data_IF_885722906100
#
_entry.id   IF_885722906100
#
_cell.length_a   1.000
_cell.length_b   1.000
_cell.length_c   1.000
_cell.angle_alpha   90.00
_cell.angle_beta   90.00
_cell.angle_gamma   90.00
#
_symmetry.space_group_name_H-M   'P 1'
#
loop_
_entity.id
_entity.type
_entity.pdbx_description
1 polymer ?
#
# COMPACT_ATOMS: atom_id res chain seq x y z
N UNK A 1 4.04 9.44 1.07
CA UNK A 1 3.80 9.66 -0.14
C UNK A 1 2.49 9.26 -1.18
N UNK A 2 2.25 9.82 -1.57
CA UNK A 2 0.85 9.47 -2.78
C UNK A 2 1.10 8.12 -3.21
N UNK A 3 0.42 7.25 -3.49
CA UNK A 3 -0.28 6.33 -4.16
C UNK A 3 -0.95 6.56 -5.66
N UNK A 4 -0.53 6.53 -6.51
CA UNK A 4 -1.73 7.09 -7.97
C UNK A 4 -1.97 5.58 -8.93
N UNK A 5 -3.17 6.15 -9.42
CA UNK A 5 -3.67 4.99 -10.25
C UNK A 5 -2.68 5.69 -11.64
N UNK A 6 -2.56 5.03 -12.47
CA UNK A 6 -2.35 5.22 -14.35
C UNK A 6 -2.96 6.11 -14.72
N UNK A 7 -4.41 6.75 -14.71
CA UNK A 7 -5.14 7.78 -14.49
C UNK A 7 -5.09 9.05 -13.89
N UNK A 8 -4.51 8.99 -12.52
CA UNK A 8 -4.03 9.96 -11.67
C UNK A 8 -2.67 10.14 -12.15
N UNK A 9 -1.98 9.61 -12.50
CA UNK A 9 -0.61 9.78 -13.28
C UNK A 9 -0.90 10.91 -14.91
N UNK A 10 -1.49 10.36 -15.31
CA UNK A 10 -1.85 11.00 -16.86
C UNK A 10 -2.18 12.32 -16.41
N UNK A 11 -3.10 12.57 -15.70
CA UNK A 11 -3.53 13.61 -15.19
C UNK A 11 -2.52 15.06 -14.58
N UNK A 12 -1.36 13.93 -14.03
CA UNK A 12 -0.88 14.80 -13.47
C UNK A 12 0.51 14.99 -14.66
N UNK A 13 0.53 14.42 -15.59
CA UNK A 13 1.75 14.61 -16.59
C UNK A 13 0.91 15.74 -17.47
N UNK A 14 -0.43 15.21 -17.75
CA UNK A 14 -1.12 16.52 -19.08
C UNK A 14 -0.75 17.79 -18.82
N UNK A 15 -0.91 18.22 -17.30
CA UNK A 15 -0.98 19.26 -16.35
C UNK A 15 0.65 19.73 -16.87
N UNK A 16 1.32 19.26 -16.25
CA UNK A 16 2.73 19.40 -16.79
C UNK A 16 2.96 19.61 -17.35
N UNK A 17 2.67 19.20 -19.21
CA UNK A 17 2.94 19.43 -20.45
C UNK A 17 1.80 20.54 -20.79
N UNK A 18 0.89 20.77 -20.35
CA UNK A 18 -0.26 21.86 -21.05
C UNK A 18 -0.32 23.21 -20.08
N UNK A 19 -0.11 23.47 -18.87
CA UNK A 19 -0.32 24.53 -18.02
C UNK A 19 1.04 24.78 -17.53
N UNK A 20 1.88 23.74 -17.86
CA UNK A 20 2.97 24.26 -17.03
C UNK A 20 4.40 24.22 -18.23
N UNK A 21 4.20 24.32 -19.31
CA UNK A 21 4.81 23.70 -20.30
C UNK A 21 6.50 22.71 -20.59
N UNK A 22 6.12 21.91 -19.99
CA UNK A 22 7.56 20.90 -20.04
C UNK A 22 7.15 19.79 -20.94
N UNK A 23 7.66 19.71 -22.44
CA UNK A 23 7.93 18.92 -23.26
C UNK A 23 7.54 17.26 -22.78
N UNK A 24 7.18 16.76 -23.34
CA UNK A 24 6.87 15.18 -22.77
C UNK A 24 8.34 14.23 -23.26
N UNK A 25 8.70 15.19 -24.08
CA UNK A 25 10.26 14.32 -24.35
C UNK A 25 11.44 14.77 -23.03
N UNK A 26 11.01 15.59 -22.51
CA UNK A 26 12.06 16.02 -21.27
C UNK A 26 11.97 15.12 -20.18
N UNK A 27 10.11 14.87 -19.99
CA UNK A 27 9.76 14.14 -18.42
C UNK A 27 10.49 12.70 -19.25
N UNK A 28 10.22 12.32 -20.32
CA UNK A 28 11.29 10.93 -20.70
C UNK A 28 12.69 11.21 -20.95
N UNK A 29 13.34 11.96 -21.19
CA UNK A 29 14.64 12.03 -20.73
C UNK A 29 15.29 11.85 -19.35
N UNK A 30 14.44 12.49 -18.61
CA UNK A 30 14.78 12.76 -16.86
C UNK A 30 14.29 10.99 -16.81
N UNK A 31 13.21 10.65 -17.47
CA UNK A 31 13.01 9.24 -16.88
C UNK A 31 13.92 8.01 -17.06
N UNK A 32 14.42 8.11 -18.33
CA UNK A 32 15.31 7.12 -18.70
C UNK A 32 16.61 7.08 -18.15
N UNK A 33 17.28 8.82 -17.90
CA UNK A 33 18.36 8.78 -17.00
C UNK A 33 18.82 8.58 -15.80
N UNK A 34 17.05 8.53 -15.32
CA UNK A 34 16.79 7.87 -13.84
C UNK A 34 17.30 6.12 -13.74
N UNK A 35 16.61 5.67 -15.12
CA UNK A 35 16.68 4.08 -15.06
C UNK A 35 17.81 3.97 -15.51
N UNK A 36 18.97 4.82 -16.16
CA UNK A 36 20.42 4.50 -16.35
C UNK A 36 21.26 4.46 -14.92
N UNK A 37 20.71 5.66 -14.38
CA UNK A 37 21.58 5.51 -12.83
C UNK A 37 21.11 4.33 -11.91
N UNK A 38 20.25 4.14 -11.78
CA UNK A 38 19.96 2.69 -11.37
C UNK A 38 20.72 1.64 -11.64
N UNK A 39 20.75 1.04 -13.08
CA UNK A 39 21.48 0.11 -13.41
C UNK A 39 23.13 0.25 -13.36
N UNK A 40 23.72 1.87 -13.70
CA UNK A 40 24.71 1.95 -12.97
C UNK A 40 25.33 1.58 -11.65
N UNK A 41 24.20 1.58 -10.97
CA UNK A 41 24.49 0.88 -9.55
C UNK A 41 24.08 -0.38 -9.70
N UNK A 42 23.57 -0.76 -10.13
CA UNK A 42 23.56 -2.60 -10.10
C UNK A 42 24.43 -3.06 -10.88
N UNK A 43 25.26 -2.39 -11.81
CA UNK A 43 26.11 -2.84 -12.81
C UNK A 43 27.72 -2.70 -11.90
N UNK A 44 27.38 -2.17 -10.54
CA UNK A 44 29.09 -2.29 -9.55
C UNK A 44 28.41 -3.48 -8.77
N UNK A 45 27.74 -4.26 -8.80
CA UNK A 45 27.45 -5.57 -8.30
C UNK A 45 27.39 -6.74 -9.33
N UNK A 46 26.45 -6.75 -10.57
CA UNK A 46 26.48 -7.65 -11.28
C UNK A 46 27.28 -7.71 -12.48
N UNK A 47 28.03 -6.52 -12.70
CA UNK A 47 28.73 -6.83 -14.16
C UNK A 47 28.50 -5.49 -15.29
N UNK A 48 28.97 -5.00 -16.42
CA UNK A 48 29.27 -4.61 -17.00
C UNK A 48 28.16 -4.36 -18.37
N UNK A 49 27.84 -5.17 -18.96
CA UNK A 49 27.26 -6.12 -19.91
C UNK A 49 25.56 -6.32 -19.73
N UNK A 50 24.69 -4.89 -20.23
CA UNK A 50 23.58 -4.91 -20.03
C UNK A 50 21.91 -4.98 -21.38
N UNK A 51 21.38 -5.80 -21.04
CA UNK A 51 20.65 -5.83 -21.71
C UNK A 51 18.81 -4.92 -21.97
N UNK A 52 19.18 -4.12 -23.07
CA UNK A 52 17.87 -3.48 -23.06
C UNK A 52 17.11 -3.87 -23.76
N UNK A 53 15.99 -4.14 -23.36
CA UNK A 53 13.90 -4.67 -24.37
C UNK A 53 13.36 -3.78 -24.37
N UNK A 54 13.81 -2.71 -25.70
CA UNK A 54 12.46 -1.76 -25.55
C UNK A 54 11.01 -2.65 -26.43
N UNK A 55 9.65 -1.77 -25.79
CA UNK A 55 8.54 -1.95 -26.19
C UNK A 55 8.22 -0.66 -27.65
N UNK A 56 7.29 -0.79 -27.98
CA UNK A 56 6.76 0.15 -29.21
C UNK A 56 6.37 1.69 -28.20
N UNK A 57 5.71 1.28 -27.35
CA UNK A 57 5.45 2.96 -26.69
C UNK A 57 6.29 3.60 -26.13
N UNK A 58 5.58 4.13 -24.95
CA UNK A 58 6.53 5.68 -24.18
C UNK A 58 7.48 4.88 -22.93
N UNK A 59 6.97 3.89 -22.53
CA UNK A 59 7.92 2.39 -21.72
C UNK A 59 9.26 2.43 -22.20
N UNK A 60 9.14 2.10 -24.20
CA UNK A 60 9.99 1.57 -24.73
C UNK A 60 11.36 2.86 -25.23
N UNK A 61 10.49 4.10 -25.08
CA UNK A 61 11.25 5.38 -25.05
C UNK A 61 12.15 6.21 -24.08
N UNK A 62 11.62 5.57 -22.77
CA UNK A 62 12.12 5.40 -21.58
C UNK A 62 13.35 4.61 -22.11
N UNK A 63 13.41 3.24 -22.01
CA UNK A 63 14.76 2.41 -22.18
C UNK A 63 15.55 2.95 -23.33
N UNK A 64 14.91 3.56 -24.60
CA UNK A 64 15.93 4.01 -25.14
C UNK A 64 16.83 5.00 -24.60
N UNK A 65 16.48 5.82 -24.13
CA UNK A 65 17.37 6.98 -23.65
C UNK A 65 17.89 6.10 -22.10
N UNK A 66 17.58 5.28 -21.43
CA UNK A 66 18.12 4.58 -20.22
C UNK A 66 19.69 3.84 -21.18
N UNK A 67 19.50 3.46 -22.59
CA UNK A 67 20.52 2.77 -23.29
C UNK A 67 21.49 3.87 -23.72
N UNK A 68 21.39 5.15 -23.94
CA UNK A 68 22.04 6.03 -24.56
C UNK A 68 22.99 6.50 -23.12
N UNK A 69 22.23 6.81 -22.26
CA UNK A 69 22.60 7.20 -20.71
C UNK A 69 24.05 6.03 -20.19
N UNK A 70 23.36 4.53 -20.69
CA UNK A 70 24.17 3.63 -19.82
C UNK A 70 25.53 3.44 -20.32
N UNK A 71 25.38 3.56 -22.27
CA UNK A 71 26.34 3.49 -22.75
C UNK A 71 27.26 4.87 -22.57
N UNK A 72 26.86 5.97 -22.46
CA UNK A 72 27.77 7.39 -22.17
C UNK A 72 28.57 7.11 -21.22
N UNK A 73 27.75 6.18 -19.84
CA UNK A 73 28.30 5.87 -18.42
C UNK A 73 29.68 4.88 -18.64
N UNK A 74 29.84 4.23 -19.73
CA UNK A 74 30.87 3.05 -19.88
C UNK A 74 29.92 1.70 -20.05
N UNK A 75 28.96 1.34 -19.41
CA UNK A 75 28.41 0.10 -19.95
C UNK A 75 28.73 -0.26 -21.59
N UNK A 76 28.73 -1.91 -21.13
CA UNK A 76 28.56 -2.70 -22.64
C UNK A 76 26.95 -2.80 -23.17
N UNK A 77 26.25 -1.98 -23.20
CA UNK A 77 24.40 -2.40 -23.80
C UNK A 77 24.57 -2.76 -25.09
N UNK A 78 23.60 -3.53 -24.80
CA UNK A 78 22.89 -4.37 -26.20
C UNK A 78 21.47 -4.07 -26.11
N UNK A 79 20.90 -3.94 -27.18
CA UNK A 79 19.29 -3.19 -27.40
C UNK A 79 18.40 -4.14 -28.34
N UNK A 80 17.29 -4.62 -28.18
CA UNK A 80 16.32 -5.53 -28.71
C UNK A 80 15.37 -4.59 -28.72
N UNK A 81 14.60 -4.04 -29.62
CA UNK A 81 13.35 -3.81 -30.07
C UNK A 81 12.22 -5.15 -29.73
N UNK A 82 11.48 -4.98 -29.17
CA UNK A 82 10.45 -6.20 -28.84
C UNK A 82 9.80 -6.26 -30.29
N UNK A 83 9.60 -5.15 -31.21
CA UNK A 83 8.54 -4.71 -32.52
C UNK A 83 9.67 -4.58 -33.44
N UNK A 84 9.09 -4.25 -34.79
CA UNK A 84 10.02 -3.49 -35.81
C UNK A 84 9.91 -2.20 -35.14
N UNK A 85 12.09 -1.52 -35.45
CA UNK A 85 11.68 -0.57 -34.65
C UNK A 85 10.71 0.94 -35.75
N UNK A 86 10.60 0.70 -36.46
CA UNK A 86 9.93 1.31 -37.88
C UNK A 86 8.34 1.64 -37.32
N UNK A 87 7.61 0.70 -36.50
CA UNK A 87 6.42 0.70 -35.50
C UNK A 87 6.59 1.86 -34.44
N UNK A 88 7.72 2.23 -33.74
CA UNK A 88 7.75 3.25 -32.97
C UNK A 88 7.24 4.46 -33.24
N UNK A 89 6.43 5.63 -32.57
CA UNK A 89 5.62 6.75 -32.93
C UNK A 89 5.65 7.44 -31.56
N UNK A 90 5.38 9.06 -31.82
CA UNK A 90 5.76 9.84 -31.25
C UNK A 90 7.19 10.05 -30.64
N UNK A 91 7.13 10.40 -29.19
CA UNK A 91 8.37 10.52 -28.56
C UNK A 91 9.52 9.17 -28.48
N UNK A 92 9.05 8.18 -28.27
CA UNK A 92 9.63 6.51 -28.69
C UNK A 92 10.10 6.52 -29.72
N UNK A 93 9.82 7.55 -31.00
CA UNK A 93 10.49 7.45 -32.11
C UNK A 93 11.48 8.44 -32.41
N UNK A 94 11.27 9.59 -31.76
CA UNK A 94 12.56 10.58 -31.99
C UNK A 94 13.90 10.09 -30.80
N UNK A 95 13.61 9.15 -29.56
CA UNK A 95 14.66 8.29 -29.07
C UNK A 95 15.26 7.94 -29.75
N UNK A 96 14.69 6.79 -30.84
CA UNK A 96 15.15 5.34 -31.61
C UNK A 96 15.80 6.21 -32.70
N UNK A 97 15.57 7.12 -33.28
CA UNK A 97 16.24 8.22 -34.58
C UNK A 97 17.37 8.85 -33.80
N UNK A 98 17.51 8.77 -32.68
CA UNK A 98 18.84 9.80 -31.94
C UNK A 98 19.62 8.53 -31.34
N UNK A 99 19.13 7.57 -31.14
CA UNK A 99 19.72 5.64 -31.01
C UNK A 99 20.68 5.58 -31.88
N UNK A 100 19.53 5.32 -33.06
CA UNK A 100 20.51 5.00 -34.79
C UNK A 100 21.56 5.83 -34.82
N UNK A 101 21.44 7.09 -34.66
CA UNK A 101 22.40 8.33 -34.87
C UNK A 101 24.07 8.29 -34.35
N UNK A 102 23.05 7.38 -32.93
CA UNK A 102 25.28 7.48 -32.25
C UNK A 102 25.60 6.13 -32.16
N UNK A 103 24.61 5.27 -33.05
CA UNK A 103 25.32 3.60 -34.00
C UNK A 103 25.50 2.26 -32.17
N UNK A 104 24.23 3.07 -31.79
CA UNK A 104 24.27 1.66 -30.80
C UNK A 104 23.71 0.53 -31.05
N UNK A 105 24.88 -0.61 -30.17
CA UNK A 105 24.56 -2.02 -31.28
C UNK A 105 22.73 -2.31 -30.86
N UNK A 106 22.26 -2.77 -32.04
CA UNK A 106 21.19 -3.10 -32.03
C UNK A 106 20.78 -4.94 -31.96
N UNK A 107 20.37 -6.03 -31.68
CA UNK A 107 20.72 -7.11 -31.55
C UNK A 107 18.96 -7.64 -31.65
N UNK A 108 19.41 -8.57 -33.03
CA UNK A 108 17.60 -8.93 -33.90
C UNK A 108 16.77 -9.65 -32.79
N UNK A 109 15.75 -9.56 -32.07
CA UNK A 109 14.90 -10.26 -31.82
C UNK A 109 14.74 -12.05 -31.97
N UNK A 110 14.92 -12.66 -33.10
CA UNK A 110 15.26 -13.36 -33.73
C UNK A 110 16.61 -14.15 -32.79
N UNK A 111 17.72 -13.30 -33.29
CA UNK A 111 18.57 -13.59 -32.44
C UNK A 111 19.23 -13.72 -31.03
N UNK A 112 18.36 -12.98 -30.14
CA UNK A 112 18.12 -13.26 -28.92
C UNK A 112 17.59 -13.88 -28.24
N UNK A 113 16.46 -14.58 -28.84
CA UNK A 113 15.86 -15.66 -28.71
C UNK A 113 16.50 -17.03 -28.90
N UNK A 114 17.68 -16.90 -29.71
CA UNK A 114 18.13 -18.47 -30.19
C UNK A 114 19.54 -18.48 -29.06
N UNK A 115 19.83 -17.43 -28.50
CA UNK A 115 20.58 -17.42 -27.65
C UNK A 115 20.42 -18.36 -26.63
N UNK A 116 21.28 -19.34 -25.57
CA UNK A 116 21.08 -19.49 -24.36
C UNK A 116 20.71 -18.63 -23.77
N UNK A 117 19.55 -18.78 -22.81
CA UNK A 117 18.89 -18.02 -21.92
C UNK A 117 20.37 -17.47 -20.81
N UNK A 118 20.81 -16.17 -20.88
CA UNK A 118 21.98 -15.73 -20.07
C UNK A 118 22.94 -15.21 -20.72
N UNK A 119 23.15 -16.00 -21.74
CA UNK A 119 24.44 -15.52 -22.58
C UNK A 119 25.72 -15.30 -21.82
N UNK A 120 25.74 -13.99 -22.31
CA UNK A 120 26.68 -12.79 -22.20
C UNK A 120 26.48 -11.84 -21.27
N UNK A 121 25.19 -11.61 -21.10
CA UNK A 121 24.81 -10.48 -20.62
C UNK A 121 24.76 -10.81 -18.74
N UNK A 122 24.90 -9.48 -18.34
CA UNK A 122 25.12 -9.04 -16.54
C UNK A 122 24.05 -8.58 -16.03
N UNK A 123 22.56 -8.12 -17.03
CA UNK A 123 21.93 -8.03 -16.73
C UNK A 123 20.55 -7.18 -17.71
N UNK A 124 19.26 -6.95 -16.99
CA UNK A 124 18.15 -6.87 -18.14
C UNK A 124 17.80 -5.35 -18.04
N UNK A 125 17.11 -4.81 -18.82
CA UNK A 125 16.29 -3.26 -18.21
C UNK A 125 14.89 -3.66 -18.79
N UNK A 126 13.91 -4.06 -18.18
CA UNK A 126 12.88 -3.89 -18.68
C UNK A 126 11.99 -2.71 -18.86
N UNK A 127 11.83 -1.93 -20.48
CA UNK A 127 11.23 -1.37 -20.70
C UNK A 127 10.06 -1.61 -22.08
N UNK A 128 9.77 -3.01 -21.81
CA UNK A 128 8.80 -3.65 -22.43
C UNK A 128 7.52 -3.19 -22.65
N UNK A 129 6.72 -3.33 -21.63
CA UNK A 129 5.37 -2.81 -21.52
C UNK A 129 5.05 -2.07 -20.35
N UNK A 130 4.29 -0.72 -20.54
CA UNK A 130 4.25 0.21 -19.16
C UNK A 130 2.58 0.08 -18.93
N UNK A 131 2.36 1.13 -18.09
CA UNK A 131 0.77 1.91 -17.32
C UNK A 131 -0.41 1.73 -18.37
N UNK A 132 -0.19 1.44 -19.58
CA UNK A 132 -1.19 1.08 -20.54
C UNK A 132 -1.71 -0.19 -20.81
N UNK A 133 -0.90 -1.12 -20.32
CA UNK A 133 -1.32 -2.91 -20.86
C UNK A 133 -2.22 -3.15 -19.65
N UNK A 134 -2.69 -3.68 -20.22
CA UNK A 134 -4.21 -4.76 -19.72
C UNK A 134 -4.44 -5.98 -20.05
N UNK A 135 -4.24 -7.25 -19.22
CA UNK A 135 -4.32 -8.61 -19.97
C UNK A 135 -2.85 -8.97 -20.55
N UNK A 136 -3.05 -10.25 -20.60
CA UNK A 136 -1.68 -11.48 -21.27
C UNK A 136 -1.17 -10.92 -22.01
N UNK A 137 0.52 -10.66 -21.58
CA UNK A 137 1.42 -10.06 -22.93
C UNK A 137 1.17 -10.82 -23.86
N UNK A 138 1.35 -10.17 -25.19
CA UNK A 138 0.95 -11.27 -26.44
C UNK A 138 2.34 -10.91 -27.08
N UNK A 139 2.40 -12.14 -27.98
CA UNK A 139 3.66 -12.33 -28.72
C UNK A 139 4.19 -11.12 -29.46
N UNK A 140 4.99 -10.60 -29.65
CA UNK A 140 6.05 -11.02 -29.29
C UNK A 140 6.84 -10.93 -27.80
N UNK A 141 6.07 -9.77 -27.14
CA UNK A 141 6.45 -9.28 -25.38
C UNK A 141 6.60 -10.69 -24.71
N UNK A 142 5.66 -11.53 -25.19
CA UNK A 142 5.52 -12.49 -24.12
C UNK A 142 6.89 -13.83 -24.22
N UNK A 143 7.46 -14.09 -25.28
CA UNK A 143 8.95 -14.59 -25.66
C UNK A 143 9.80 -13.77 -24.76
N UNK A 144 10.16 -12.68 -24.85
CA UNK A 144 10.71 -11.76 -24.09
C UNK A 144 10.82 -12.16 -22.51
N UNK A 145 9.40 -11.77 -21.92
CA UNK A 145 9.28 -12.01 -20.73
C UNK A 145 9.59 -13.52 -20.23
N UNK A 146 9.36 -14.15 -21.05
CA UNK A 146 9.75 -16.05 -21.08
C UNK A 146 11.42 -16.13 -21.30
N UNK A 147 12.13 -15.32 -21.99
CA UNK A 147 13.73 -15.64 -22.40
C UNK A 147 14.52 -14.83 -21.26
N UNK A 148 13.88 -13.64 -20.33
CA UNK A 148 13.62 -12.96 -18.71
C UNK A 148 14.04 -13.77 -18.09
N UNK A 149 12.56 -14.38 -18.01
CA UNK A 149 12.49 -15.04 -16.58
C UNK A 149 13.69 -16.54 -16.73
N UNK A 150 13.93 -17.09 -18.10
CA UNK A 150 14.83 -18.48 -18.19
C UNK A 150 16.30 -18.19 -18.09
N UNK A 151 16.73 -17.14 -18.32
CA UNK A 151 18.12 -16.10 -18.37
C UNK A 151 18.78 -16.31 -16.42
N UNK A 152 17.91 -15.72 -15.54
CA UNK A 152 18.19 -15.69 -14.56
C UNK A 152 19.01 -14.24 -13.89
N UNK A 153 19.02 -13.37 -14.87
CA UNK A 153 19.66 -12.55 -14.69
C UNK A 153 19.42 -11.17 -14.17
N UNK A 154 19.66 -10.51 -13.06
CA UNK A 154 19.29 -9.34 -12.69
C UNK A 154 18.23 -8.16 -13.58
N UNK A 155 16.75 -8.01 -13.12
CA UNK A 155 16.42 -7.24 -13.77
C UNK A 155 16.08 -6.06 -13.15
N UNK A 156 16.17 -4.69 -14.07
CA UNK A 156 15.93 -3.53 -13.82
C UNK A 156 14.45 -3.28 -14.78
N UNK A 157 13.17 -3.21 -13.88
CA UNK A 157 11.81 -2.70 -14.94
C UNK A 157 11.77 -1.21 -14.68
N UNK A 158 11.06 -0.68 -15.87
CA UNK A 158 11.10 0.64 -16.33
C UNK A 158 9.58 0.94 -15.92
N UNK A 159 9.11 1.98 -14.92
CA UNK A 159 8.14 2.42 -14.01
C UNK A 159 7.54 1.66 -13.35
N UNK A 160 7.20 0.16 -14.37
CA UNK A 160 6.45 -1.24 -14.23
C UNK A 160 6.87 -2.61 -14.66
N UNK A 161 6.66 -3.38 -14.21
CA UNK A 161 7.02 -5.09 -14.23
C UNK A 161 6.56 -4.99 -15.32
N UNK A 162 6.95 -5.05 -16.44
CA UNK A 162 5.89 -5.59 -17.75
C UNK A 162 5.10 -6.70 -17.53
N UNK A 163 3.82 -6.98 -17.55
CA UNK A 163 2.68 -8.08 -17.11
C UNK A 163 2.02 -8.13 -15.95
N UNK A 164 2.10 -6.48 -14.70
CA UNK A 164 1.49 -6.11 -14.04
C UNK A 164 0.62 -5.28 -14.00
N UNK A 165 -0.72 -5.54 -14.12
CA UNK A 165 -1.43 -4.00 -14.29
C UNK A 165 -1.42 -2.84 -12.95
N UNK A 166 -0.87 -2.11 -13.20
CA UNK A 166 -0.46 -0.93 -12.47
C UNK A 166 -1.64 -0.34 -11.61
N UNK A 167 -2.93 -0.46 -11.33
CA UNK A 167 -3.87 0.02 -10.56
C UNK A 167 -4.25 -0.99 -9.70
N UNK A 168 -4.39 -2.05 -10.26
CA UNK A 168 -4.90 -3.32 -9.37
C UNK A 168 -4.05 -4.05 -8.57
N UNK A 169 -2.44 -3.80 -8.81
CA UNK A 169 -1.67 -5.04 -8.46
C UNK A 169 -2.31 -6.71 -9.34
N UNK A 170 -2.56 -6.96 -10.23
CA UNK A 170 -2.95 -7.77 -10.63
C UNK A 170 -1.94 -8.29 -11.44
N UNK A 171 -1.18 -10.13 -11.70
CA UNK A 171 -0.28 -10.08 -12.32
C UNK A 171 -0.94 -11.13 -13.87
N UNK A 172 -0.14 -10.81 -15.03
CA UNK A 172 -0.77 -11.11 -16.10
C UNK A 172 0.53 -12.36 -16.58
N UNK A 173 0.15 -13.25 -16.79
CA UNK A 173 1.41 -14.61 -17.40
C UNK A 173 1.72 -14.16 -19.05
N UNK A 174 2.83 -14.18 -19.00
CA UNK A 174 3.64 -14.10 -18.49
C UNK A 174 4.46 -12.69 -17.76
N UNK A 175 4.96 -12.59 -16.86
CA UNK A 175 5.31 -11.36 -15.98
C UNK A 175 6.59 -11.29 -15.54
N UNK A 176 7.18 -10.53 -15.83
CA UNK A 176 8.51 -9.96 -15.38
C UNK A 176 8.66 -9.64 -13.74
N UNK A 177 9.60 -10.61 -13.33
CA UNK A 177 10.13 -10.11 -11.64
C UNK A 177 11.19 -9.61 -11.54
N UNK A 178 10.88 -8.26 -11.41
CA UNK A 178 11.97 -7.23 -11.21
C UNK A 178 12.86 -7.61 -9.73
N UNK A 179 14.43 -7.37 -10.27
CA UNK A 179 15.25 -7.14 -8.90
C UNK A 179 14.75 -5.45 -7.87
N UNK A 180 14.66 -4.67 -8.80
CA UNK A 180 14.39 -3.05 -8.99
C UNK A 180 13.70 -3.05 -9.86
N UNK A 181 12.40 -2.01 -9.45
CA UNK A 181 11.26 -0.93 -10.66
C UNK A 181 11.62 0.48 -10.23
N UNK A 182 11.97 0.93 -11.12
CA UNK A 182 11.99 2.20 -11.67
C UNK A 182 11.18 3.12 -11.64
N UNK A 183 10.58 3.78 -10.77
CA UNK A 183 8.99 4.36 -11.07
C UNK A 183 9.48 6.28 -11.16
N UNK A 184 8.20 6.53 -11.64
CA UNK A 184 8.27 7.81 -11.59
C UNK A 184 6.97 9.21 -11.33
N UNK A 185 7.21 10.03 -10.58
CA UNK A 185 6.88 10.55 -9.70
C UNK A 185 6.40 10.54 -8.76
N UNK A 186 5.57 9.60 -8.39
CA UNK A 186 4.89 8.80 -8.07
C UNK A 186 4.69 7.38 -7.75
N UNK A 187 4.50 6.60 -6.71
CA UNK A 187 4.47 5.31 -6.91
C UNK A 187 3.06 4.73 -7.36
N UNK A 188 2.95 3.73 -8.21
CA UNK A 188 2.00 3.62 -8.61
C UNK A 188 1.01 2.24 -7.35
N UNK A 189 0.21 2.03 -7.46
CA UNK A 189 -0.65 1.56 -6.26
C UNK A 189 -0.51 -0.48 -6.53
N UNK A 190 -0.31 -0.62 -7.59
CA UNK A 190 -0.61 -2.10 -8.26
C UNK A 190 1.21 -2.16 -7.86
N UNK A 191 2.17 -1.58 -7.46
CA UNK A 191 2.91 -1.67 -7.18
C UNK A 191 3.43 -2.17 -6.05
N UNK A 192 2.27 -2.10 -5.18
CA UNK A 192 2.28 -2.30 -3.77
C UNK A 192 1.02 -3.19 -3.31
N UNK A 193 0.55 -4.01 -3.98
CA UNK A 193 -0.53 -4.88 -4.07
C UNK A 193 -0.15 -5.75 -4.14
N UNK A 194 -0.42 -7.14 -3.52
CA UNK A 194 -0.20 -8.30 -4.07
C UNK A 194 -0.91 -8.91 -4.82
N UNK A 195 -1.09 -9.48 -5.85
CA UNK A 195 1.01 -10.44 -5.80
C UNK A 195 1.20 -9.37 -6.42
N UNK A 196 1.14 -8.64 -7.61
CA UNK A 196 2.52 -7.60 -8.27
C UNK A 196 3.74 -7.00 -7.07
N UNK A 197 3.56 -6.82 -5.89
CA UNK A 197 4.41 -6.38 -4.91
C UNK A 197 5.72 -7.32 -4.84
N UNK A 198 5.24 -8.46 -5.01
CA UNK A 198 6.32 -9.48 -5.01
C UNK A 198 7.08 -9.99 -7.02
N UNK A 199 7.25 -9.06 -7.52
CA UNK A 199 6.94 -9.30 -8.92
C UNK A 199 8.05 -7.54 -8.88
N UNK A 200 7.28 -6.45 -8.28
CA UNK A 200 7.90 -5.08 -8.44
C UNK A 200 9.37 -5.40 -7.58
N UNK A 201 9.82 -6.38 -7.20
CA UNK A 201 11.49 -5.78 -6.55
C UNK A 201 11.62 -4.67 -5.32
N UNK A 202 12.61 -4.22 -5.18
CA UNK A 202 12.78 -2.59 -4.75
C UNK A 202 12.32 -1.64 -5.60
N UNK A 203 10.83 -1.53 -5.28
CA UNK A 203 10.65 0.24 -5.78
C UNK A 203 11.67 1.35 -5.41
N UNK A 204 11.68 2.10 -6.03
CA UNK A 204 12.40 3.54 -6.45
C UNK A 204 11.84 4.33 -6.70
N UNK A 205 11.88 5.40 -6.51
CA UNK A 205 10.96 6.48 -7.37
C UNK A 205 11.57 7.54 -7.53
N UNK A 206 11.53 8.41 -8.40
CA UNK A 206 12.48 8.98 -9.33
C UNK A 206 11.39 10.59 -9.83
N UNK A 207 12.05 11.91 -9.36
CA UNK A 207 11.27 12.77 -9.73
C UNK A 207 12.25 13.54 -11.66
N UNK A 208 11.13 13.45 -12.01
CA UNK A 208 11.30 13.41 -13.34
C UNK A 208 10.26 14.92 -13.82
N UNK A 209 10.43 15.95 -13.01
CA UNK A 209 9.81 17.19 -13.05
C UNK A 209 8.55 17.12 -13.10
N UNK A 210 7.34 16.34 -12.69
CA UNK A 210 6.08 15.71 -12.36
C UNK A 210 6.28 16.53 -10.44
N UNK A 211 5.83 17.23 -10.11
CA UNK A 211 6.20 17.20 -8.53
C UNK A 211 4.86 16.49 -7.43
N UNK A 212 5.03 16.06 -6.84
CA UNK A 212 4.19 14.75 -6.23
C UNK A 212 2.98 15.54 -5.41
N UNK A 213 3.10 17.23 -5.36
CA UNK A 213 2.24 17.39 -4.77
C UNK A 213 0.61 17.73 -5.61
N UNK A 214 0.64 17.46 -7.00
CA UNK A 214 0.12 17.51 -8.09
C UNK A 214 -1.05 16.71 -7.79
N UNK A 215 -0.60 15.48 -6.96
CA UNK A 215 -0.99 14.18 -7.14
C UNK A 215 -2.75 14.57 -6.41
N UNK A 216 -2.74 15.40 -5.73
CA UNK A 216 -3.91 16.00 -4.46
C UNK A 216 -4.85 16.38 -5.26
N UNK A 217 -4.27 17.42 -6.82
CA UNK A 217 -5.29 18.36 -7.78
C UNK A 217 -5.22 17.51 -8.51
N UNK A 218 -5.10 16.02 -8.63
CA UNK A 218 -4.91 15.28 -10.01
C UNK A 218 -6.20 14.14 -9.17
N UNK A 219 -6.95 14.46 -8.15
CA UNK A 219 -7.75 13.15 -6.73
C UNK A 219 -7.12 12.20 -6.44
N UNK A 220 -5.91 11.87 -6.26
CA UNK A 220 -5.20 11.60 -5.44
C UNK A 220 -5.98 11.12 -3.72
N UNK A 221 -6.18 10.45 -3.71
CA UNK A 221 -6.65 9.89 -2.13
C UNK A 221 -5.70 9.14 -1.52
N UNK A 222 -5.14 8.18 -2.06
CA UNK A 222 -4.32 7.05 -1.51
C UNK A 222 -2.95 7.27 -1.24
N UNK A 223 -2.71 6.71 -0.26
CA UNK A 223 -1.16 6.82 0.67
C UNK A 223 -0.43 5.80 1.19
N UNK A 224 0.98 5.92 0.84
CA UNK A 224 1.38 4.99 1.35
C UNK A 224 1.70 5.48 3.17
N UNK A 225 1.06 4.23 4.09
CA UNK A 225 1.32 4.85 5.57
C UNK A 225 3.03 4.52 5.85
N UNK A 226 3.38 5.82 6.76
CA UNK A 226 4.82 5.89 6.75
C UNK A 226 4.26 6.87 8.12
N UNK A 227 5.98 7.42 8.56
CA UNK A 227 5.43 8.19 9.86
C UNK A 227 5.50 9.37 9.47
N UNK A 228 6.28 9.83 8.04
CA UNK A 228 5.69 11.25 7.22
C UNK A 228 4.38 11.23 6.82
N UNK A 229 3.46 10.34 6.77
CA UNK A 229 2.21 10.14 6.75
C UNK A 229 1.57 10.89 7.88
N UNK A 230 2.10 9.98 8.73
CA UNK A 230 1.45 10.63 10.33
C UNK A 230 1.34 11.81 10.30
N UNK A 231 2.64 12.24 10.46
CA UNK A 231 3.64 13.72 10.80
C UNK A 231 2.77 14.93 10.18
N UNK A 232 3.03 14.43 9.06
CA UNK A 232 2.83 15.50 7.70
C UNK A 232 1.51 15.69 7.20
N UNK A 233 0.26 14.76 7.45
CA UNK A 233 -1.06 14.78 7.08
C UNK A 233 -1.78 14.70 8.30
N UNK A 234 -1.67 13.59 8.97
CA UNK A 234 -2.74 13.54 10.26
C UNK A 234 -1.90 14.65 11.07
N UNK A 235 -0.97 15.61 11.47
CA UNK A 235 -0.06 15.73 12.67
C UNK A 235 0.30 15.31 13.64
N UNK A 236 -0.09 14.43 13.26
CA UNK A 236 0.06 13.17 14.91
C UNK A 236 1.50 12.79 14.54
N UNK A 237 2.25 13.73 15.77
CA UNK A 237 3.50 12.54 16.55
C UNK A 237 3.33 10.88 16.84
N UNK A 238 4.01 10.25 16.26
CA UNK A 238 4.22 9.30 16.42
C UNK A 238 4.98 9.00 18.03
N UNK A 239 5.68 10.24 18.42
CA UNK A 239 6.32 10.18 19.80
C UNK A 239 6.23 11.12 20.28
N UNK A 240 5.18 11.79 20.94
CA UNK A 240 5.29 13.00 21.59
C UNK A 240 6.28 13.20 22.61
N UNK A 241 7.34 13.91 22.92
CA UNK A 241 7.98 13.70 24.33
C UNK A 241 7.24 13.58 25.20
N UNK A 242 7.44 12.74 26.04
CA UNK A 242 6.52 12.83 27.45
C UNK A 242 7.10 14.28 28.13
N UNK A 243 6.67 15.22 28.78
CA UNK A 243 6.87 16.24 30.00
C UNK A 243 7.49 15.75 30.86
N UNK A 244 8.07 15.89 31.80
CA UNK A 244 8.59 16.08 32.99
C UNK A 244 7.55 15.70 33.77
N UNK A 245 6.92 16.76 34.02
CA UNK A 245 6.11 17.12 35.18
C UNK A 245 4.69 16.18 34.71
N UNK A 246 5.01 14.99 35.08
CA UNK A 246 3.54 14.08 34.39
C UNK A 246 2.83 13.14 35.16
N UNK A 247 1.52 13.12 35.46
CA UNK A 247 1.20 11.92 36.06
C UNK A 247 -0.40 10.65 35.44
N UNK A 248 0.24 9.55 35.88
CA UNK A 248 -0.34 8.68 35.18
C UNK A 248 -1.92 8.93 34.72
N UNK A 249 -2.81 9.70 34.88
CA UNK A 249 -3.86 10.51 34.73
C UNK A 249 -3.86 11.16 33.00
N UNK A 250 -2.41 11.97 33.01
CA UNK A 250 -1.98 12.68 31.98
C UNK A 250 -2.03 12.44 30.44
N UNK A 251 -1.56 10.86 30.50
CA UNK A 251 -1.42 9.97 29.12
C UNK A 251 -2.84 9.32 29.16
N UNK A 252 -4.17 9.41 29.80
CA UNK A 252 -4.99 8.95 29.79
C UNK A 252 -5.30 7.57 30.07
N UNK A 253 -6.41 6.76 30.07
CA UNK A 253 -7.02 5.86 30.78
C UNK A 253 -7.66 4.75 29.41
N UNK A 254 -7.33 3.68 29.40
CA UNK A 254 -7.89 3.18 28.27
C UNK A 254 -9.11 1.82 28.88
N UNK A 255 -9.65 1.79 28.28
CA UNK A 255 -10.82 0.84 28.64
C UNK A 255 -10.93 -0.58 27.74
N UNK A 256 -10.26 -1.71 27.96
CA UNK A 256 -10.35 -2.96 27.22
C UNK A 256 -11.51 -3.91 27.55
N UNK A 257 -12.55 -3.98 26.57
CA UNK A 257 -13.36 -5.06 26.46
C UNK A 257 -12.96 -6.22 25.44
N UNK A 258 -12.38 -7.35 25.94
CA UNK A 258 -11.39 -8.45 24.97
C UNK A 258 -11.31 -9.63 25.83
N UNK A 259 -11.14 -10.78 24.76
CA UNK A 259 -11.14 -12.27 25.32
C UNK A 259 -12.20 -12.58 25.46
N UNK A 260 -12.07 -14.03 25.43
CA UNK A 260 -13.40 -15.06 25.73
C UNK A 260 -12.37 -16.59 26.12
N UNK A 261 -13.69 -17.14 26.78
CA UNK A 261 -12.92 -18.66 27.45
C UNK A 261 -11.44 -19.12 26.55
N UNK A 262 -11.86 -19.58 25.18
CA UNK A 262 -10.98 -19.69 24.48
C UNK A 262 -9.80 -18.93 24.08
N UNK A 263 -10.29 -17.19 23.75
CA UNK A 263 -9.18 -16.43 23.23
C UNK A 263 -8.77 -15.22 24.17
N UNK A 264 -8.33 -15.60 25.73
CA UNK A 264 -7.86 -14.65 26.94
C UNK A 264 -6.87 -14.04 26.28
N UNK A 265 -5.83 -14.66 25.25
CA UNK A 265 -4.61 -14.14 24.54
C UNK A 265 -4.92 -12.78 23.78
N UNK A 266 -6.49 -12.42 23.50
CA UNK A 266 -6.22 -11.32 22.75
C UNK A 266 -6.08 -10.35 23.40
N UNK A 267 -7.44 -9.95 25.00
CA UNK A 267 -7.57 -9.24 25.57
C UNK A 267 -6.01 -8.81 26.43
N UNK A 268 -5.31 -9.90 26.43
CA UNK A 268 -3.89 -9.86 26.90
C UNK A 268 -2.73 -9.48 26.18
N UNK A 269 -2.73 -9.43 24.65
CA UNK A 269 -1.97 -8.85 24.12
C UNK A 269 -2.41 -6.83 23.65
N UNK A 270 -4.12 -6.95 23.45
CA UNK A 270 -4.33 -5.51 23.44
C UNK A 270 -4.09 -4.78 24.89
N UNK A 271 -4.58 -5.20 25.82
CA UNK A 271 -3.79 -4.79 27.40
C UNK A 271 -2.32 -4.22 27.13
N UNK A 272 -1.37 -5.25 26.95
CA UNK A 272 0.05 -4.91 27.09
C UNK A 272 0.39 -3.79 25.52
N UNK A 273 -0.53 -4.17 24.25
CA UNK A 273 -0.18 -3.24 23.61
C UNK A 273 -0.52 -1.31 23.84
N UNK A 274 -1.32 -1.29 24.50
CA UNK A 274 -1.85 0.07 24.96
C UNK A 274 -1.20 0.36 26.21
N UNK A 275 -0.38 -0.18 27.13
CA UNK A 275 0.36 -0.07 27.96
C UNK A 275 1.70 0.57 27.33
N UNK A 276 2.55 -0.36 26.33
CA UNK A 276 3.67 -0.23 25.15
C UNK A 276 3.14 1.00 24.44
N UNK A 277 2.36 1.51 24.02
CA UNK A 277 1.90 2.63 23.47
C UNK A 277 1.86 3.62 23.93
N UNK A 278 1.89 3.54 25.54
CA UNK A 278 1.99 4.90 26.40
C UNK A 278 0.75 5.40 26.95
N UNK A 279 -0.20 4.39 27.41
CA UNK A 279 -1.82 4.91 27.98
C UNK A 279 -1.04 4.58 29.34
N UNK A 280 -1.20 6.22 30.04
CA UNK A 280 -1.12 5.79 31.51
C UNK A 280 -1.98 4.98 32.46
N UNK A 281 -3.07 4.58 32.26
CA UNK A 281 -3.84 3.71 33.19
C UNK A 281 -4.44 2.70 31.67
N UNK A 282 -4.83 1.36 32.09
CA UNK A 282 -4.89 0.48 31.16
C UNK A 282 -6.16 -0.31 32.25
N UNK A 283 -7.19 -0.62 31.80
CA UNK A 283 -8.08 -1.54 32.09
C UNK A 283 -8.38 -2.38 31.60
N UNK A 284 -8.42 -3.67 32.08
CA UNK A 284 -9.12 -4.96 31.15
C UNK A 284 -10.71 -5.34 31.79
N UNK A 285 -11.54 -4.98 30.74
CA UNK A 285 -13.10 -5.79 31.28
C UNK A 285 -13.20 -7.57 30.48
N UNK A 286 -13.27 -8.14 31.25
CA UNK A 286 -13.90 -9.60 30.84
C UNK A 286 -15.02 -10.04 31.85
N UNK A 287 -15.69 -11.15 31.22
CA UNK A 287 -16.78 -11.90 31.85
C UNK A 287 -15.79 -12.38 33.41
N UNK A 288 -16.58 -12.00 34.48
CA UNK A 288 -16.24 -12.24 35.90
C UNK A 288 -15.52 -13.61 36.00
N UNK A 289 -16.58 -14.47 35.65
CA UNK A 289 -15.49 -15.52 36.16
C UNK A 289 -14.25 -15.97 35.71
N UNK A 290 -14.09 -15.37 34.22
CA UNK A 290 -12.30 -15.76 33.52
C UNK A 290 -11.14 -15.10 34.91
N UNK A 291 -11.70 -14.04 35.28
CA UNK A 291 -10.83 -12.98 36.31
C UNK A 291 -9.67 -13.61 36.64
N UNK A 292 -10.06 -14.58 37.52
CA UNK A 292 -8.86 -15.73 38.04
C UNK A 292 -7.96 -16.38 36.86
N UNK A 293 -8.56 -16.72 35.68
CA UNK A 293 -7.25 -17.01 34.85
C UNK A 293 -6.28 -16.30 34.22
N UNK A 294 -6.58 -15.07 34.42
CA UNK A 294 -5.80 -14.00 33.77
C UNK A 294 -5.01 -12.83 34.79
N UNK A 295 -5.40 -13.37 36.30
CA UNK A 295 -4.69 -12.32 37.33
C UNK A 295 -3.28 -12.37 37.22
N UNK A 296 -2.40 -11.45 37.46
CA UNK A 296 -1.02 -11.80 37.21
C UNK A 296 -0.30 -11.48 36.26
N UNK A 297 -0.87 -12.06 35.17
CA UNK A 297 -0.55 -11.92 33.55
C UNK A 297 0.20 -10.57 33.10
N UNK A 298 -0.85 -9.72 33.87
CA UNK A 298 0.17 -8.05 33.07
C UNK A 298 -0.38 -7.31 34.54
N UNK A 299 0.45 -7.66 35.80
CA UNK A 299 0.30 -6.75 36.83
C UNK A 299 0.22 -5.33 36.85
N UNK A 300 0.48 -5.09 35.59
CA UNK A 300 0.47 -3.62 35.41
C UNK A 300 -0.75 -2.92 35.08
N UNK A 301 -1.55 -3.78 34.61
CA UNK A 301 -2.63 -3.38 34.56
C UNK A 301 -4.14 -3.60 35.56
N UNK A 302 -4.93 -2.84 35.27
CA UNK A 302 -6.29 -3.03 36.15
C UNK A 302 -7.56 -4.19 35.32
N UNK A 303 -7.53 -4.90 36.33
CA UNK A 303 -8.79 -6.31 35.86
C UNK A 303 -9.64 -5.01 36.36
N UNK A 304 -11.10 -5.68 35.59
CA UNK A 304 -12.32 -4.68 35.68
C UNK A 304 -13.44 -6.18 35.22
N UNK A 305 -13.42 -6.88 36.16
CA UNK A 305 -14.22 -7.98 36.10
C UNK A 305 -15.89 -7.55 36.27
N UNK A 306 -16.30 -8.19 35.16
CA UNK A 306 -18.02 -7.88 35.01
C UNK A 306 -18.81 -8.73 35.58
N UNK A 307 -20.30 -8.12 36.14
CA UNK A 307 -21.17 -9.69 36.92
C UNK A 307 -22.07 -10.09 34.97
N UNK A 308 -22.22 -11.46 35.58
CA UNK A 308 -22.61 -11.78 34.02
C UNK A 308 -22.14 -12.96 34.01
N UNK A 309 -21.39 -13.70 34.66
CA UNK A 309 -20.63 -15.47 33.94
C UNK A 309 -19.39 -15.30 33.40
N UNK A 310 -19.13 -16.66 32.57
CA UNK A 310 -18.34 -17.12 31.82
C UNK A 310 -17.87 -16.42 30.66
N UNK A 311 -18.75 -15.84 29.95
CA UNK A 311 -18.91 -15.37 28.50
C UNK A 311 -19.46 -13.88 28.46
N UNK A 312 -19.79 -13.38 27.41
CA UNK A 312 -19.94 -11.80 26.54
C UNK A 312 -21.23 -11.91 26.80
N UNK A 313 -22.11 -13.16 25.98
CA UNK A 313 -23.57 -13.07 26.20
C UNK A 313 -24.33 -13.11 27.22
N UNK A 314 -23.29 -13.51 28.29
CA UNK A 314 -24.25 -13.26 29.51
C UNK A 314 -23.69 -12.52 30.53
N UNK A 315 -22.65 -11.35 30.04
CA UNK A 315 -22.75 -9.62 30.99
C UNK A 315 -23.47 -8.95 30.13
N UNK A 316 -24.59 -7.48 31.15
CA UNK A 316 -25.03 -6.67 30.43
C UNK A 316 -24.52 -5.87 29.71
N UNK A 317 -25.01 -5.20 29.00
CA UNK A 317 -23.71 -4.60 28.07
C UNK A 317 -23.53 -3.14 28.99
N UNK A 318 -24.43 -2.75 29.28
CA UNK A 318 -24.95 -1.33 31.11
C UNK A 318 -23.72 -1.91 31.59
N UNK A 319 -23.21 -3.00 32.21
CA UNK A 319 -22.07 -3.12 33.45
C UNK A 319 -20.67 -3.10 32.59
N UNK A 320 -20.40 -3.19 30.97
CA UNK A 320 -19.54 -2.30 30.69
C UNK A 320 -19.18 -0.81 30.57
N UNK A 321 -20.87 -0.71 30.20
CA UNK A 321 -21.16 0.87 29.89
C UNK A 321 -20.73 1.74 31.14
N UNK A 322 -20.81 1.21 32.27
CA UNK A 322 -20.50 2.09 33.48
C UNK A 322 -19.36 2.25 33.68
N UNK A 323 -18.32 1.19 33.44
CA UNK A 323 -16.73 2.01 33.21
C UNK A 323 -16.63 2.96 32.66
N UNK A 324 -17.30 3.06 31.77
CA UNK A 324 -16.87 4.39 30.74
C UNK A 324 -16.42 5.64 30.91
N UNK A 325 -17.33 6.07 31.91
CA UNK A 325 -17.57 7.56 32.59
C UNK A 325 -15.90 8.22 32.95
N UNK A 326 -14.94 6.95 33.55
CA UNK A 326 -14.31 7.23 34.15
C UNK A 326 -12.74 7.18 33.55
N UNK A 327 -12.92 6.99 31.75
CA UNK A 327 -12.00 6.39 31.20
C UNK A 327 -11.82 7.04 29.33
N UNK A 328 -11.29 7.32 28.66
CA UNK A 328 -10.44 8.16 27.87
C UNK A 328 -10.85 7.31 26.34
N UNK A 329 -11.12 6.23 26.55
CA UNK A 329 -11.16 5.18 25.46
C UNK A 329 -11.52 3.65 25.65
N UNK A 330 -12.42 3.13 24.95
CA UNK A 330 -12.78 2.01 24.67
C UNK A 330 -12.40 0.77 23.70
N UNK A 331 -11.40 0.16 23.90
CA UNK A 331 -11.22 -0.82 23.19
C UNK A 331 -12.29 -2.21 22.78
N UNK A 332 -12.86 -3.05 21.85
CA UNK A 332 -13.76 -4.15 21.83
C UNK A 332 -14.04 -4.62 21.15
N UNK A 333 -14.12 -6.23 20.93
CA UNK A 333 -14.24 -7.16 20.07
C UNK A 333 -12.92 -8.02 20.37
N UNK A 334 -11.92 -7.85 19.95
CA UNK A 334 -10.55 -8.99 20.10
C UNK A 334 -10.91 -10.26 20.62
N UNK A 335 -11.35 -11.04 20.25
CA UNK A 335 -11.22 -12.51 20.69
C UNK A 335 -12.61 -12.64 22.07
N UNK A 336 -13.59 -11.94 21.65
CA UNK A 336 -14.66 -11.88 22.36
C UNK A 336 -15.56 -13.28 22.34
N UNK A 337 -15.40 -13.61 20.87
CA UNK A 337 -16.12 -15.01 20.61
C UNK A 337 -18.11 -13.93 19.90
N UNK A 338 -18.12 -14.79 18.91
CA UNK A 338 -19.47 -14.43 17.95
C UNK A 338 -20.03 -15.40 18.97
N UNK A 339 -21.87 -14.92 19.46
CA UNK A 339 -23.05 -15.64 19.67
C UNK A 339 -23.98 -15.85 18.68
N UNK A 340 -24.81 -16.71 18.85
CA UNK A 340 -26.40 -16.59 18.09
C UNK A 340 -27.45 -15.82 18.68
N UNK A 341 -28.04 -15.10 17.87
CA UNK A 341 -28.94 -14.44 18.21
C UNK A 341 -28.19 -12.73 18.09
N UNK A 342 -29.16 -11.89 17.56
CA UNK A 342 -29.18 -10.27 17.77
C UNK A 342 -29.48 -10.07 19.31
N UNK A 343 -28.67 -9.87 20.50
CA UNK A 343 -29.07 -9.74 21.51
C UNK A 343 -28.97 -7.92 21.48
N UNK A 344 -29.07 -7.02 20.96
CA UNK A 344 -28.77 -5.77 20.63
C UNK A 344 -27.46 -5.29 21.82
N UNK A 345 -26.56 -6.38 21.65
CA UNK A 345 -25.61 -5.70 22.58
C UNK A 345 -24.57 -5.52 22.13
N UNK A 346 -23.91 -5.23 21.36
CA UNK A 346 -23.16 -4.68 20.45
C UNK A 346 -23.51 -3.44 20.28
N UNK A 347 -24.82 -2.85 19.76
CA UNK A 347 -25.43 -1.67 19.37
C UNK A 347 -26.03 -0.87 20.21
N UNK A 348 -26.24 -1.87 21.70
CA UNK A 348 -26.25 -1.10 23.24
C UNK A 348 -24.91 -0.23 23.44
N UNK A 349 -23.66 -0.88 23.21
CA UNK A 349 -22.54 -0.39 23.80
C UNK A 349 -22.01 0.76 22.78
N UNK A 350 -22.63 0.70 21.11
CA UNK A 350 -22.30 1.51 20.52
C UNK A 350 -23.05 2.62 20.46
N UNK A 351 -24.42 2.43 20.66
CA UNK A 351 -25.43 4.00 21.31
C UNK A 351 -24.63 4.44 22.82
N UNK A 352 -24.65 3.51 23.45
CA UNK A 352 -24.70 4.05 25.03
C UNK A 352 -23.04 4.63 25.38
N UNK A 353 -21.89 4.21 23.92
CA UNK A 353 -20.46 4.87 24.60
C UNK A 353 -20.57 6.41 24.28
N UNK A 354 -21.42 7.34 23.66
CA UNK A 354 -21.67 8.36 23.49
C UNK A 354 -20.60 9.00 22.92
N UNK A 355 -20.07 9.74 23.19
CA UNK A 355 -18.91 10.92 22.51
C UNK A 355 -17.68 10.06 23.01
N UNK A 356 -17.43 8.78 23.68
CA UNK A 356 -16.06 8.38 24.28
C UNK A 356 -15.62 7.58 23.04
N UNK A 357 -14.21 7.78 22.30
CA UNK A 357 -13.23 7.44 21.87
C UNK A 357 -13.75 5.67 21.47
N UNK A 358 -14.03 4.80 20.94
CA UNK A 358 -14.01 3.66 20.45
C UNK A 358 -13.06 2.72 19.56
N UNK A 359 -12.65 2.23 19.68
CA UNK A 359 -11.69 1.33 18.85
C UNK A 359 -12.53 -0.04 18.93
N UNK A 360 -13.23 -1.01 17.42
CA UNK A 360 -13.54 -1.62 17.00
C UNK A 360 -13.17 -2.45 16.37
N UNK A 361 -12.68 -4.26 16.66
CA UNK A 361 -11.96 -4.66 16.01
C UNK A 361 -12.36 -6.18 16.35
N UNK A 362 -12.10 -6.70 15.26
CA UNK A 362 -12.51 -8.32 15.44
C UNK A 362 -14.02 -8.68 15.16
N UNK A 363 -14.22 -9.59 16.47
CA UNK A 363 -15.28 -10.49 16.73
C UNK A 363 -17.03 -9.12 16.90
N UNK A 364 -16.53 -8.08 17.13
CA UNK A 364 -17.43 -6.94 17.13
C UNK A 364 -17.48 -6.04 16.00
N UNK A 365 -17.11 -6.35 14.47
CA UNK A 365 -16.74 -5.93 13.18
C UNK A 365 -17.75 -6.90 12.77
N UNK A 366 -18.20 -7.87 12.85
CA UNK A 366 -18.94 -9.07 12.40
C UNK A 366 -19.75 -8.64 12.65
N UNK A 367 -21.06 -8.29 13.63
CA UNK A 367 -22.26 -7.40 13.52
C UNK A 367 -22.87 -6.76 12.41
N UNK A 368 -21.35 -5.75 12.08
CA UNK A 368 -22.02 -4.60 10.88
C UNK A 368 -22.07 -5.35 9.62
N UNK A 369 -21.30 -6.38 9.38
CA UNK A 369 -21.22 -7.44 7.97
C UNK A 369 -22.53 -8.34 8.32
N UNK A 370 -22.90 -8.76 9.58
CA UNK A 370 -24.12 -9.67 9.88
C UNK A 370 -25.54 -8.50 9.05
N UNK A 371 -24.97 -7.36 9.43
CA UNK A 371 -26.39 -6.19 9.16
C UNK A 371 -26.64 -5.95 7.92
N UNK A 372 -25.66 -5.91 7.05
CA UNK A 372 -25.32 -6.03 5.02
C UNK A 372 -25.87 -7.55 4.90
N UNK A 373 -25.61 -8.79 5.37
CA UNK A 373 -25.71 -9.91 5.17
C UNK A 373 -27.50 -9.85 4.86
N UNK A 374 -28.10 -9.49 6.03
CA UNK A 374 -29.26 -9.33 6.37
C UNK A 374 -30.12 -8.54 5.77
N UNK A 375 -29.41 -7.46 5.21
CA UNK A 375 -30.40 -6.78 3.56
C UNK A 375 -29.66 -7.17 2.37
N UNK A 376 -29.42 -8.70 2.18
CA UNK A 376 -29.46 -9.35 1.13
C UNK A 376 -28.01 -9.61 0.31
N UNK A 377 -27.47 -9.11 1.03
CA UNK A 377 -25.63 -8.58 -0.01
C UNK A 377 -24.98 -10.15 0.80
N UNK A 378 -24.42 -10.34 -0.62
CA UNK A 378 -23.73 -11.76 -0.57
C UNK A 378 -22.35 -11.46 0.66
N UNK A 379 -21.74 -12.58 1.07
CA UNK A 379 -20.56 -12.42 2.24
C UNK A 379 -19.51 -11.62 2.28
N UNK A 380 -19.39 -12.07 0.40
CA UNK A 380 -18.26 -10.80 0.25
C UNK A 380 -18.43 -9.20 0.20
N UNK A 381 -19.37 -9.34 -1.32
CA UNK A 381 -19.88 -8.11 -0.61
C UNK A 381 -19.88 -7.14 0.80
N UNK A 382 -20.85 -7.80 1.62
CA UNK A 382 -21.20 -7.21 3.35
C UNK A 382 -19.60 -7.37 3.45
N UNK A 383 -18.83 -7.88 3.57
CA UNK A 383 -17.58 -7.58 3.87
C UNK A 383 -16.62 -6.67 3.37
N UNK A 384 -16.65 -6.53 1.97
CA UNK A 384 -16.22 -5.65 1.22
C UNK A 384 -17.29 -4.47 1.35
N UNK A 385 -18.10 -4.29 1.58
CA UNK A 385 -18.85 -2.90 1.70
C UNK A 385 -19.12 -2.61 3.40
N UNK A 386 -19.11 -3.59 4.51
CA UNK A 386 -18.79 -3.21 5.92
C UNK A 386 -17.52 -2.60 6.25
N UNK A 387 -16.42 -3.12 5.59
CA UNK A 387 -15.01 -1.89 5.67
C UNK A 387 -15.11 -0.88 4.88
N UNK A 388 -15.72 -0.83 4.00
CA UNK A 388 -15.19 0.57 2.94
C UNK A 388 -16.51 1.57 3.85
N UNK A 389 -17.89 1.07 4.02
CA UNK A 389 -19.10 2.19 4.79
C UNK A 389 -17.99 2.62 5.92
N UNK A 390 -17.31 1.27 6.66
CA UNK A 390 -16.50 2.12 8.22
C UNK A 390 -15.57 2.99 8.16
N UNK A 391 -14.88 2.94 7.04
CA UNK A 391 -13.59 3.59 6.36
C UNK A 391 -13.94 4.86 5.75
N UNK A 392 -15.69 4.98 5.24
CA UNK A 392 -15.76 6.30 4.18
C UNK A 392 -16.64 7.24 5.62
N UNK A 393 -17.32 6.35 6.46
CA UNK A 393 -17.86 7.33 7.66
C UNK A 393 -16.34 7.98 8.57
N UNK A 394 -15.74 7.40 8.52
CA UNK A 394 -14.24 8.18 8.89
C UNK A 394 -13.99 9.43 7.96
N UNK A 395 -14.09 9.23 6.52
CA UNK A 395 -13.71 10.30 5.79
C UNK A 395 -14.76 11.57 6.09
N UNK A 396 -15.88 11.03 6.11
CA UNK A 396 -17.34 11.89 6.48
C UNK A 396 -17.25 12.44 7.32
N UNK A 397 -16.83 11.84 8.34
CA UNK A 397 -16.39 12.26 9.61
C UNK A 397 -15.50 13.20 9.86
N UNK A 398 -14.30 13.08 9.38
CA UNK A 398 -13.12 13.63 9.11
C UNK A 398 -13.51 14.84 8.24
N UNK A 399 -14.23 15.53 7.47
CA UNK A 399 -14.09 16.24 6.85
C UNK A 399 -15.17 17.27 7.36
N UNK A 400 -15.81 17.01 8.71
CA UNK A 400 -16.30 17.44 9.48
C UNK A 400 -15.50 18.38 10.85
N UNK A 401 -14.13 18.29 10.62
CA UNK A 401 -13.66 17.88 11.96
C UNK A 401 -12.06 19.19 11.38
N UNK A 402 -11.21 19.55 12.12
CA UNK A 402 -10.27 20.32 11.51
C UNK A 402 -9.19 19.76 11.66
N UNK A 403 -9.36 18.43 12.31
CA UNK A 403 -8.07 17.43 12.21
C UNK A 403 -8.69 16.18 12.16
N UNK A 404 -8.37 15.28 11.03
CA UNK A 404 -8.48 13.77 11.20
C UNK A 404 -8.64 12.82 11.81
N UNK A 405 -7.46 13.11 13.09
CA UNK A 405 -6.74 12.67 13.85
C UNK A 405 -7.65 12.64 14.70
N UNK A 406 -8.36 13.83 15.08
CA UNK A 406 -9.64 13.75 16.19
C UNK A 406 -10.68 13.02 15.73
N UNK A 407 -11.15 12.34 15.16
CA UNK A 407 -12.32 11.22 15.12
C UNK A 407 -12.52 10.49 16.16
N UNK A 408 -14.02 10.59 17.00
CA UNK A 408 -14.63 10.03 17.60
C UNK A 408 -15.07 9.04 16.93
N UNK A 409 -16.06 8.06 18.10
CA UNK A 409 -16.70 6.79 17.47
C UNK A 409 -17.80 7.28 17.74
N UNK A 410 -18.43 8.27 18.22
CA UNK A 410 -20.01 8.48 17.80
C UNK A 410 -19.94 9.84 16.81
N UNK A 411 -18.93 10.36 15.80
CA UNK A 411 -18.68 11.06 14.43
C UNK A 411 -18.92 10.03 13.80
N UNK A 412 -18.77 8.51 13.57
CA UNK A 412 -18.76 7.52 12.91
C UNK A 412 -19.90 7.03 12.61
N UNK A 413 -20.58 7.16 13.76
CA UNK A 413 -22.42 6.75 13.68
C UNK A 413 -23.05 7.82 12.83
N UNK A 414 -23.05 9.24 13.54
CA UNK A 414 -23.76 9.88 12.51
C UNK A 414 -23.07 10.45 10.92
N UNK A 415 -22.49 9.75 10.65
CA UNK A 415 -21.50 8.97 9.20
C UNK A 415 -21.51 8.40 8.62
N UNK A 416 -22.19 7.14 9.27
CA UNK A 416 -22.67 6.26 8.49
C UNK A 416 -23.78 5.99 7.50
#
# INVERSE_FOLDING_TARGET
MYLVTAEEMRRMEQKIISEVGIPALLLMENAGRAVAAEVAEQARRSGQRWLVLAGKGNNGGDGLVAARHMTEAGLDVGLVYAVPKERLQGDALIQRNIVDQLGLPEIPLATLLQEKAGGKWDGVVDALLGTGTIGNPKEPYASLIKWVKQSGLPVVSVDVPSGVNVDSGAVYTPCIKADVTVTFACKKRGLLQFPAASYAGKVKVYPIQIPAGLAWEAGCRTFEVSGELFKERLQLSLVDKREEDTHKGTYGHVLIAAGSRRMLGAGLLCTRAALRGGSGLVSWALPGEMSAAVAGRVPEAMLAPLTGGAAWESVPADALLDLLPQRDALVIGPGMGQWDGDSGWLRRIWEGAGDSPLLVDADALAGLIGALLAQGHSAEEAAVLGVYRHGAAGDRAAAARDNPGSLLAGDLIEAL
#
